data_IF_826915026509
#
_entry.id   IF_826915026509
#
_cell.length_a   1.000
_cell.length_b   1.000
_cell.length_c   1.000
_cell.angle_alpha   90.00
_cell.angle_beta   90.00
_cell.angle_gamma   90.00
#
_symmetry.space_group_name_H-M   'P 1'
#
loop_
_entity.id
_entity.type
_entity.pdbx_description
1 polymer ?
#
# COMPACT_ATOMS: atom_id res chain seq x y z
N UNK A 1 -11.30 23.25 -1.63
CA UNK A 1 -10.62 22.67 -1.23
C UNK A 1 -9.74 21.89 -0.06
N UNK A 2 -9.14 22.74 0.94
CA UNK A 2 -8.92 22.54 2.32
C UNK A 2 -10.02 21.60 2.89
N UNK A 3 -11.57 22.06 2.37
CA UNK A 3 -12.44 20.99 3.72
C UNK A 3 -12.61 19.90 3.08
N UNK A 4 -12.31 19.80 1.73
CA UNK A 4 -12.61 18.43 0.92
C UNK A 4 -11.47 16.96 1.27
N UNK A 5 -10.21 17.99 1.59
CA UNK A 5 -8.85 16.97 1.80
C UNK A 5 -8.92 16.38 3.56
N UNK A 6 -9.19 17.43 4.13
CA UNK A 6 -9.52 17.11 5.57
C UNK A 6 -10.61 16.32 6.06
N UNK A 7 -11.70 16.02 4.95
CA UNK A 7 -13.08 15.39 5.20
C UNK A 7 -12.45 13.83 4.74
N UNK A 8 -11.63 13.74 3.59
CA UNK A 8 -10.98 12.67 3.28
C UNK A 8 -10.25 11.73 4.15
N UNK A 9 -9.35 12.25 4.66
CA UNK A 9 -9.07 11.98 6.22
C UNK A 9 -9.41 11.56 7.03
N UNK A 10 -10.89 12.12 7.54
CA UNK A 10 -11.27 11.85 8.86
C UNK A 10 -11.80 10.67 8.26
N UNK A 11 -12.78 10.48 7.33
CA UNK A 11 -13.28 9.38 6.32
C UNK A 11 -11.93 7.76 6.59
N UNK A 12 -11.02 7.99 6.22
CA UNK A 12 -10.19 6.82 5.74
C UNK A 12 -9.75 6.50 7.11
N UNK A 13 -9.65 8.15 8.28
CA UNK A 13 -9.11 7.29 9.72
C UNK A 13 -10.41 6.72 10.15
N UNK A 14 -11.53 6.70 10.06
CA UNK A 14 -13.08 6.21 10.57
C UNK A 14 -12.89 5.14 9.82
N UNK A 15 -12.60 4.79 8.80
CA UNK A 15 -13.15 3.34 8.08
C UNK A 15 -11.41 2.25 8.79
N UNK A 16 -10.08 3.03 8.61
CA UNK A 16 -9.42 2.11 9.70
C UNK A 16 -9.58 1.59 10.83
N UNK A 17 -9.71 2.51 11.86
CA UNK A 17 -9.99 2.77 13.09
C UNK A 17 -11.41 1.52 13.17
N UNK A 18 -12.41 1.79 12.56
CA UNK A 18 -13.75 0.81 12.72
C UNK A 18 -13.35 -0.76 12.43
N UNK A 19 -11.80 -1.00 11.21
CA UNK A 19 -11.46 -2.48 11.05
C UNK A 19 -10.74 -3.26 11.19
N UNK A 20 -9.58 -2.44 12.11
CA UNK A 20 -8.34 -2.84 12.64
C UNK A 20 -8.06 -3.72 13.27
N UNK A 21 -8.94 -4.69 14.25
CA UNK A 21 -9.47 -5.82 14.34
C UNK A 21 -9.64 -6.84 13.29
N UNK A 22 -10.36 -7.04 12.11
CA UNK A 22 -10.50 -7.93 11.38
C UNK A 22 -10.02 -7.31 10.37
N UNK A 23 -9.15 -6.23 10.11
CA UNK A 23 -8.45 -5.85 8.88
C UNK A 23 -8.10 -7.04 8.01
N UNK A 24 -7.16 -8.45 8.41
CA UNK A 24 -6.49 -9.17 7.82
C UNK A 24 -7.72 -9.90 7.46
N UNK A 25 -8.64 -10.14 7.70
CA UNK A 25 -9.84 -10.86 7.55
C UNK A 25 -10.89 -9.93 5.98
N UNK A 26 -10.58 -8.73 6.40
CA UNK A 26 -11.47 -7.92 5.64
C UNK A 26 -10.09 -7.88 3.86
N UNK A 27 -9.38 -8.01 3.95
CA UNK A 27 -8.54 -7.93 3.03
C UNK A 27 -8.44 -9.50 2.46
N UNK A 28 -8.85 -10.75 2.91
CA UNK A 28 -8.85 -11.99 2.52
C UNK A 28 -10.51 -12.17 1.91
N UNK A 29 -11.78 -11.38 2.26
CA UNK A 29 -12.45 -11.08 2.05
C UNK A 29 -12.66 -10.59 0.60
N UNK A 30 -12.21 -9.38 0.52
CA UNK A 30 -12.01 -8.55 -0.90
C UNK A 30 -10.89 -9.27 -1.83
N UNK A 31 -10.13 -10.00 -1.31
CA UNK A 31 -8.94 -10.71 -2.45
C UNK A 31 -9.54 -12.43 -2.52
N UNK A 32 -10.16 -12.97 -1.56
CA UNK A 32 -10.21 -14.28 -1.43
C UNK A 32 -9.26 -15.02 -0.86
N UNK A 33 -8.26 -14.14 -0.33
CA UNK A 33 -7.06 -14.77 0.47
C UNK A 33 -5.67 -14.52 -0.34
N UNK A 34 -5.80 -14.01 -1.69
CA UNK A 34 -4.82 -13.92 -2.04
C UNK A 34 -4.11 -12.87 -2.68
N UNK A 35 -4.16 -11.48 -1.70
CA UNK A 35 -3.63 -10.45 -1.31
C UNK A 35 -2.08 -11.14 -0.35
N UNK A 36 -2.26 -12.34 0.08
CA UNK A 36 -0.62 -12.83 0.38
C UNK A 36 0.07 -13.06 -0.54
N UNK A 37 -0.15 -13.77 -1.51
CA UNK A 37 0.56 -14.02 -2.95
C UNK A 37 0.69 -13.10 -3.49
N UNK A 38 -0.03 -12.10 -3.39
CA UNK A 38 0.26 -10.49 -4.15
C UNK A 38 1.53 -9.91 -3.70
N UNK A 39 1.11 -10.06 -1.97
CA UNK A 39 2.42 -9.24 -1.30
C UNK A 39 4.01 -10.06 -1.38
N UNK A 40 3.58 -11.42 -1.85
CA UNK A 40 4.78 -12.64 -1.83
C UNK A 40 5.58 -11.92 -3.18
N UNK A 41 4.91 -11.80 -4.37
CA UNK A 41 5.27 -11.60 -5.67
C UNK A 41 5.59 -10.10 -5.81
N UNK A 42 4.95 -9.23 -4.91
CA UNK A 42 5.56 -7.69 -4.35
C UNK A 42 6.88 -7.87 -4.02
N UNK A 43 7.41 -8.14 -2.98
CA UNK A 43 8.64 -8.80 -2.23
C UNK A 43 9.65 -8.77 -3.26
N UNK A 44 9.14 -10.37 -4.32
CA UNK A 44 9.97 -11.11 -4.98
C UNK A 44 10.62 -10.12 -6.25
N UNK A 45 9.47 -9.02 -6.80
CA UNK A 45 10.41 -8.06 -7.52
C UNK A 45 10.84 -7.24 -6.77
N UNK A 46 10.57 -6.61 -6.00
CA UNK A 46 11.67 -5.86 -5.16
C UNK A 46 13.06 -6.36 -5.12
N UNK A 47 12.98 -7.96 -4.44
CA UNK A 47 14.27 -8.33 -4.76
C UNK A 47 15.55 -7.82 -3.42
N UNK A 48 14.88 -7.70 -2.36
CA UNK A 48 15.75 -7.29 -1.00
C UNK A 48 17.30 -7.79 -1.15
N UNK A 49 17.85 -6.93 -1.23
CA UNK A 49 19.67 -7.71 -0.88
C UNK A 49 19.58 -7.24 0.77
N UNK A 50 20.82 -8.11 1.27
CA UNK A 50 21.74 -8.01 2.18
C UNK A 50 21.66 -6.49 3.15
N UNK A 51 21.63 -6.26 4.47
CA UNK A 51 21.89 -4.68 4.74
C UNK A 51 21.49 -3.50 4.01
N UNK A 52 20.46 -3.72 3.30
CA UNK A 52 19.42 -2.91 2.58
C UNK A 52 18.21 -2.29 3.71
N UNK A 53 17.84 -0.80 3.34
CA UNK A 53 17.00 0.15 4.13
C UNK A 53 15.71 0.02 3.55
N UNK A 54 14.46 -0.18 4.11
CA UNK A 54 13.00 -0.47 3.27
C UNK A 54 12.52 1.23 4.36
N UNK A 55 11.68 1.93 3.66
CA UNK A 55 10.64 2.83 4.26
C UNK A 55 9.37 2.06 3.78
N UNK A 56 8.52 1.60 4.35
CA UNK A 56 7.07 0.99 4.53
C UNK A 56 6.27 2.13 4.85
N UNK A 57 5.43 2.74 3.64
CA UNK A 57 4.42 3.71 3.68
C UNK A 57 2.98 3.16 3.50
N UNK A 58 2.35 3.67 4.80
CA UNK A 58 0.84 3.18 4.86
C UNK A 58 0.93 1.58 5.11
N UNK A 59 2.33 1.45 5.75
CA UNK A 59 2.58 0.11 6.57
C UNK A 59 1.63 -0.87 7.28
N UNK A 60 0.52 -0.41 7.54
CA UNK A 60 -0.85 -0.83 8.06
C UNK A 60 -0.34 -1.78 9.62
N UNK A 61 -0.15 -3.09 9.66
CA UNK A 61 -0.03 -3.87 10.32
C UNK A 61 1.70 -4.80 10.31
N UNK A 62 2.10 -3.98 9.02
CA UNK A 62 4.04 -4.34 8.75
C UNK A 62 4.14 -5.64 7.97
N UNK A 63 3.08 -6.23 6.96
CA UNK A 63 3.09 -7.25 6.46
C UNK A 63 4.01 -7.43 5.49
N UNK A 64 4.38 -6.25 4.89
CA UNK A 64 5.84 -5.54 3.82
C UNK A 64 6.61 -5.78 4.60
N UNK A 65 7.05 -5.03 5.57
CA UNK A 65 8.10 -5.07 6.51
C UNK A 65 8.49 -6.89 6.96
N UNK A 66 7.47 -7.70 7.43
CA UNK A 66 7.64 -8.87 7.92
C UNK A 66 8.49 -9.58 6.80
N UNK A 67 7.57 -9.39 5.56
CA UNK A 67 8.37 -10.36 3.79
C UNK A 67 9.51 -9.65 3.67
N UNK A 68 9.95 -8.04 3.40
CA UNK A 68 11.10 -7.92 3.43
C UNK A 68 12.54 -8.49 4.53
N UNK A 69 12.11 -8.73 5.73
CA UNK A 69 13.03 -8.98 6.43
C UNK A 69 13.62 -10.53 6.31
N UNK A 70 12.23 -11.32 6.15
CA UNK A 70 12.67 -12.80 5.74
C UNK A 70 13.51 -12.87 4.27
N UNK A 71 13.40 -11.81 3.36
CA UNK A 71 13.75 -11.52 1.78
C UNK A 71 15.24 -11.43 2.03
N UNK A 72 15.63 -10.38 2.70
CA UNK A 72 16.89 -9.67 2.90
C UNK A 72 17.67 -10.78 4.32
N UNK A 73 17.67 -11.47 4.41
CA UNK A 73 18.35 -12.61 5.02
C UNK A 73 18.31 -12.40 6.91
N UNK A 74 17.20 -11.37 7.20
CA UNK A 74 17.26 -10.53 8.57
C UNK A 74 18.23 -9.64 8.59
N UNK A 75 18.87 -9.35 7.78
CA UNK A 75 20.03 -8.58 7.91
C UNK A 75 19.29 -6.51 7.56
N UNK A 76 18.54 -6.54 7.09
CA UNK A 76 18.14 -5.44 6.84
C UNK A 76 17.34 -4.55 7.73
N UNK A 77 16.75 -3.21 7.39
CA UNK A 77 16.60 -2.17 8.15
C UNK A 77 15.36 -1.67 7.87
N UNK A 78 14.19 -1.35 8.47
CA UNK A 78 12.88 -1.26 7.82
C UNK A 78 12.12 0.10 9.08
N UNK A 79 12.08 1.02 8.02
CA UNK A 79 11.09 2.28 9.20
C UNK A 79 9.45 1.83 8.07
N UNK A 80 8.64 1.70 9.22
CA UNK A 80 7.07 1.61 9.03
C UNK A 80 6.49 2.71 9.18
N UNK A 81 6.18 3.87 8.21
CA UNK A 81 5.18 4.78 8.62
C UNK A 81 3.68 4.61 8.50
N UNK A 82 3.15 4.57 9.50
CA UNK A 82 1.66 4.74 9.55
C UNK A 82 0.58 5.79 10.34
N UNK A 83 -0.18 6.56 9.83
CA UNK A 83 -1.27 7.48 9.85
C UNK A 83 -1.76 7.06 10.92
N UNK A 84 -2.43 5.75 11.28
CA UNK A 84 -3.33 5.08 11.91
C UNK A 84 -2.82 4.75 13.25
N UNK A 85 -2.98 5.35 14.27
CA UNK A 85 -2.24 4.58 15.64
C UNK A 85 -2.70 3.59 15.77
N UNK A 86 -4.28 2.99 15.56
CA UNK A 86 -4.48 1.66 15.86
C UNK A 86 -3.90 0.84 15.23
N UNK A 87 -3.76 0.98 14.06
CA UNK A 87 -2.86 -0.09 13.02
C UNK A 87 -1.28 -0.24 13.31
N UNK A 88 -1.07 1.31 14.06
CA UNK A 88 0.44 1.30 13.95
C UNK A 88 0.97 0.45 15.67
N UNK A 89 0.02 0.47 16.16
CA UNK A 89 0.23 -0.28 17.94
C UNK A 89 0.48 -1.90 17.70
N UNK A 90 -0.81 -2.27 16.65
CA UNK A 90 -0.72 -3.42 16.33
C UNK A 90 0.06 -4.12 15.57
N UNK A 91 1.11 -2.95 14.81
CA UNK A 91 2.09 -3.58 13.75
C UNK A 91 3.51 -3.38 15.03
N UNK A 92 3.24 -2.55 15.71
CA UNK A 92 4.33 -2.53 16.82
C UNK A 92 4.62 -4.13 17.71
N UNK A 93 3.08 -4.44 18.18
CA UNK A 93 3.22 -5.69 18.54
C UNK A 93 3.51 -7.41 17.71
N UNK A 94 2.81 -6.70 16.88
CA UNK A 94 2.97 -7.78 15.43
C UNK A 94 4.51 -8.13 15.00
N UNK A 95 5.16 -7.30 15.15
CA UNK A 95 6.55 -7.14 14.71
C UNK A 95 7.78 -7.00 15.70
N UNK A 96 6.82 -6.96 17.31
CA UNK A 96 8.04 -6.90 18.12
C UNK A 96 9.20 -8.24 18.36
N UNK A 97 9.60 -8.76 17.61
CA UNK A 97 10.70 -9.40 17.86
C UNK A 97 11.68 -9.38 16.76
N UNK A 98 11.17 -8.47 15.40
CA UNK A 98 12.51 -7.63 15.06
C UNK A 98 12.47 -6.65 15.11
N UNK A 99 13.79 -6.22 15.74
CA UNK A 99 14.70 -5.08 16.66
C UNK A 99 14.67 -4.35 15.54
N UNK A 100 14.88 -4.63 14.46
CA UNK A 100 15.32 -3.66 12.98
C UNK A 100 14.28 -2.77 12.70
N UNK A 101 13.10 -3.02 13.19
CA UNK A 101 11.66 -2.43 12.28
C UNK A 101 11.48 -1.05 13.88
N UNK A 102 11.54 0.12 12.91
CA UNK A 102 11.28 1.47 13.56
C UNK A 102 10.13 1.70 12.85
N UNK A 103 9.13 2.50 13.84
CA UNK A 103 7.70 2.72 13.54
C UNK A 103 7.47 4.49 13.52
N UNK A 104 6.89 5.28 12.87
CA UNK A 104 6.51 6.53 12.53
C UNK A 104 5.38 6.77 12.73
N UNK A 105 4.57 7.15 13.70
CA UNK A 105 3.30 8.13 12.87
C UNK A 105 3.09 9.42 12.50
N UNK A 106 2.89 8.87 11.06
CA UNK A 106 3.09 10.10 9.94
C UNK A 106 2.51 10.36 8.76
N UNK A 107 2.17 10.85 8.00
CA UNK A 107 1.51 10.71 6.60
C UNK A 107 2.40 10.09 5.76
N UNK A 108 1.80 10.23 4.66
CA UNK A 108 2.47 9.70 3.40
C UNK A 108 3.03 10.97 3.11
N UNK A 109 2.26 11.85 2.88
CA UNK A 109 2.83 13.35 2.04
C UNK A 109 3.64 13.89 2.50
N UNK A 110 4.03 13.57 3.98
CA UNK A 110 5.25 14.64 5.02
C UNK A 110 5.78 13.86 5.60
N UNK A 111 7.09 12.99 5.49
CA UNK A 111 7.69 11.96 6.08
C UNK A 111 8.81 12.30 7.15
N UNK A 112 9.01 12.47 8.35
CA UNK A 112 9.75 13.13 8.89
C UNK A 112 10.85 12.35 9.36
N UNK A 113 11.72 12.15 8.08
CA UNK A 113 13.08 11.64 7.82
C UNK A 113 14.02 12.70 6.80
N UNK A 114 15.41 12.75 6.98
CA UNK A 114 16.18 13.13 6.00
C UNK A 114 16.09 12.72 4.64
N UNK A 115 16.49 13.18 3.57
CA UNK A 115 16.61 12.54 2.21
C UNK A 115 17.49 12.11 2.05
N UNK A 116 17.47 11.25 0.56
CA UNK A 116 18.59 9.89 0.43
C UNK A 116 18.80 8.71 1.16
N UNK A 117 18.02 8.54 2.28
CA UNK A 117 18.07 7.37 3.22
C UNK A 117 18.13 6.18 2.71
N UNK A 118 17.03 6.25 2.39
CA UNK A 118 16.49 4.60 1.93
C UNK A 118 16.74 3.86 0.43
N UNK A 119 17.52 2.44 0.21
CA UNK A 119 17.27 1.43 -1.07
C UNK A 119 15.84 1.34 -1.48
N UNK A 120 15.20 1.24 -0.74
CA UNK A 120 13.51 1.06 -1.34
C UNK A 120 12.44 1.64 -0.31
N UNK A 121 11.48 2.05 -1.16
CA UNK A 121 10.14 2.85 -0.88
C UNK A 121 9.47 1.92 -0.94
N UNK A 122 8.14 1.54 -0.39
CA UNK A 122 7.24 0.71 -0.62
C UNK A 122 5.65 1.38 -0.29
N UNK A 123 5.03 1.07 -0.93
CA UNK A 123 3.78 1.26 -0.34
C UNK A 123 2.72 0.46 -0.87
N UNK A 124 1.90 -0.12 -0.32
CA UNK A 124 0.90 -1.84 -0.17
C UNK A 124 -0.37 -0.90 0.16
N UNK A 125 -1.43 -0.86 -0.81
CA UNK A 125 -2.93 -0.91 -0.61
C UNK A 125 -3.25 0.62 -0.03
N UNK A 126 -2.26 1.68 -0.28
CA UNK A 126 -2.37 2.62 0.32
C UNK A 126 -2.22 3.80 -0.66
N UNK A 127 -1.93 3.70 -1.51
CA UNK A 127 -1.81 4.98 -2.37
C UNK A 127 -3.12 5.42 -2.79
N UNK A 128 -4.28 4.99 -2.81
CA UNK A 128 -5.58 5.33 -3.17
C UNK A 128 -6.11 6.14 -2.06
N UNK A 129 -5.91 5.99 -0.69
CA UNK A 129 -6.21 6.49 0.14
C UNK A 129 -5.41 7.99 0.50
N UNK A 130 -4.46 8.24 0.33
CA UNK A 130 -3.54 9.51 0.54
C UNK A 130 -4.47 10.41 -0.25
N UNK A 131 -4.12 11.87 0.35
CA UNK A 131 -5.03 13.37 0.30
C UNK A 131 -4.33 13.92 -1.43
N UNK A 132 -2.96 13.42 -2.01
CA UNK A 132 -1.95 13.90 -2.21
C UNK A 132 -1.18 12.81 -2.77
N UNK A 133 -1.57 12.30 -3.98
CA UNK A 133 -0.79 11.22 -4.58
C UNK A 133 0.78 11.98 -5.08
N UNK A 134 1.02 13.33 -5.46
CA UNK A 134 1.97 13.99 -6.43
C UNK A 134 2.83 14.05 -5.12
N UNK A 135 2.37 14.42 -3.96
CA UNK A 135 3.25 14.79 -3.15
C UNK A 135 3.73 13.78 -1.83
N UNK A 136 3.08 12.30 -2.37
CA UNK A 136 3.42 11.43 -2.00
C UNK A 136 4.52 10.71 -2.43
N UNK A 137 4.38 10.82 -4.07
CA UNK A 137 5.45 10.79 -5.09
C UNK A 137 6.71 11.25 -4.79
N UNK A 138 6.52 13.14 -4.64
CA UNK A 138 8.05 13.55 -4.19
C UNK A 138 8.22 13.08 -2.98
N UNK A 139 7.43 13.22 -1.97
CA UNK A 139 8.61 12.59 -0.27
C UNK A 139 9.06 10.95 -0.95
N UNK A 140 8.52 10.20 -2.26
CA UNK A 140 9.47 8.66 -1.94
C UNK A 140 10.56 9.09 -2.53
N UNK A 141 10.54 9.94 -3.84
CA UNK A 141 11.45 10.82 -4.21
C UNK A 141 13.36 11.24 -3.59
N UNK A 142 12.27 12.14 -2.45
CA UNK A 142 13.09 12.74 -1.27
C UNK A 142 13.90 11.83 -0.85
N UNK A 143 13.02 10.78 0.05
CA UNK A 143 13.41 9.63 1.07
C UNK A 143 14.46 8.83 0.02
N UNK A 144 14.49 8.59 -1.24
CA UNK A 144 14.83 7.50 -1.73
C UNK A 144 16.47 7.86 -1.92
N UNK A 145 17.83 6.70 -1.93
CA UNK A 145 18.88 7.49 -2.56
C UNK A 145 19.00 7.36 -4.22
N UNK A 146 20.09 7.75 -4.45
CA UNK A 146 20.16 7.93 -5.85
C UNK A 146 20.34 6.24 -6.39
N UNK A 147 19.80 5.73 -7.42
CA UNK A 147 19.67 4.07 -7.34
C UNK A 147 18.51 3.71 -6.43
N UNK A 148 17.79 4.44 -5.67
CA UNK A 148 17.13 3.65 -5.26
C UNK A 148 15.34 3.60 -5.63
N UNK A 149 14.64 2.89 -5.10
CA UNK A 149 13.78 1.84 -5.98
C UNK A 149 12.51 2.17 -5.30
N UNK A 150 11.57 2.72 -6.10
CA UNK A 150 10.44 3.26 -5.82
C UNK A 150 9.44 1.80 -6.10
N UNK A 151 8.31 1.20 -4.92
CA UNK A 151 7.84 0.08 -5.53
C UNK A 151 6.30 0.45 -4.51
N UNK A 152 5.04 0.07 -5.64
CA UNK A 152 3.88 0.40 -5.41
C UNK A 152 3.02 -0.64 -5.64
N UNK A 153 1.92 -1.47 -4.95
CA UNK A 153 1.18 -2.53 -4.78
C UNK A 153 -0.19 -2.23 -4.70
N UNK A 154 -1.18 -1.99 -5.63
CA UNK A 154 -2.50 -1.13 -5.54
C UNK A 154 -3.30 -2.11 -6.51
N UNK A 155 -4.60 -1.98 -5.93
CA UNK A 155 -5.96 -2.25 -7.07
C UNK A 155 -5.73 -1.30 -8.59
N UNK A 156 -6.11 -1.92 -9.38
CA UNK A 156 -6.31 -1.40 -10.76
C UNK A 156 -7.27 -1.78 -11.62
N UNK A 157 -7.11 -1.47 -12.65
CA UNK A 157 -8.60 -1.83 -13.65
C UNK A 157 -7.79 -3.34 -14.33
N UNK A 158 -9.19 -4.17 -14.61
CA UNK A 158 -9.05 -5.50 -15.35
C UNK A 158 -9.33 -4.88 -16.49
N UNK A 159 -8.43 -5.26 -17.66
CA UNK A 159 -8.23 -5.26 -19.12
C UNK A 159 -9.42 -6.43 -19.73
N UNK A 160 -9.12 -7.37 -19.47
CA UNK A 160 -10.37 -8.81 -19.40
C UNK A 160 -11.56 -8.11 -19.22
N UNK A 161 -12.91 -8.13 -20.04
CA UNK A 161 -13.94 -7.60 -20.06
C UNK A 161 -15.19 -8.79 -19.50
N UNK A 162 -14.77 -9.83 -19.51
CA UNK A 162 -14.91 -11.20 -18.53
C UNK A 162 -14.77 -11.17 -17.46
N UNK A 163 -13.47 -11.34 -17.06
CA UNK A 163 -13.40 -11.17 -15.90
C UNK A 163 -13.51 -10.06 -14.88
N UNK A 164 -14.17 -8.91 -15.60
CA UNK A 164 -13.59 -7.71 -15.23
C UNK A 164 -15.28 -7.40 -14.83
N UNK A 165 -16.38 -8.19 -15.38
CA UNK A 165 -17.41 -8.02 -14.80
C UNK A 165 -17.78 -9.47 -14.23
N UNK A 166 -16.95 -10.38 -14.51
CA UNK A 166 -17.46 -11.52 -13.32
C UNK A 166 -16.69 -10.93 -11.67
N UNK A 167 -15.92 -9.69 -11.72
CA UNK A 167 -15.35 -8.83 -10.28
C UNK A 167 -16.00 -8.09 -10.15
N UNK A 168 -16.89 -7.16 -10.91
CA UNK A 168 -18.03 -6.40 -10.89
C UNK A 168 -19.23 -6.92 -9.75
N UNK A 169 -19.89 -7.80 -10.44
CA UNK A 169 -21.03 -8.92 -9.71
C UNK A 169 -20.67 -9.82 -7.80
N UNK A 170 -19.13 -10.01 -8.56
CA UNK A 170 -18.15 -10.30 -6.79
C UNK A 170 -18.50 -9.24 -6.05
N UNK A 171 -17.80 -8.15 -5.79
CA UNK A 171 -18.02 -6.89 -5.77
C UNK A 171 -19.04 -6.35 -4.81
N UNK A 172 -20.65 -6.29 -5.56
CA UNK A 172 -21.34 -6.03 -5.04
C UNK A 172 -22.01 -6.95 -4.09
N UNK A 173 -21.30 -8.34 -3.81
CA UNK A 173 -21.96 -8.88 -2.99
C UNK A 173 -21.15 -9.18 -1.19
N UNK A 174 -19.41 -7.93 -1.78
CA UNK A 174 -19.01 -7.57 -0.50
C UNK A 174 -19.49 -6.93 0.30
N UNK A 175 -20.17 -5.93 0.38
CA UNK A 175 -20.83 -5.15 1.42
C UNK A 175 -21.77 -5.97 2.20
N UNK A 176 -22.48 -6.77 1.78
CA UNK A 176 -23.59 -7.70 2.24
C UNK A 176 -22.88 -8.46 3.54
N UNK A 177 -21.56 -9.04 2.73
CA UNK A 177 -20.41 -9.84 3.65
C UNK A 177 -20.21 -9.20 4.50
N UNK A 178 -19.64 -8.22 4.17
CA UNK A 178 -18.80 -7.08 5.11
C UNK A 178 -19.70 -7.16 6.39
N UNK A 179 -20.87 -6.65 6.17
CA UNK A 179 -21.97 -6.11 7.25
C UNK A 179 -22.29 -7.55 8.28
N UNK A 180 -22.12 -8.40 7.65
CA UNK A 180 -22.36 -9.95 8.49
C UNK A 180 -21.05 -9.90 9.35
N UNK A 181 -20.39 -9.63 8.83
CA UNK A 181 -18.47 -10.67 9.32
C UNK A 181 -18.28 -9.09 10.13
N UNK A 182 -18.53 -7.95 9.82
CA UNK A 182 -17.91 -6.80 11.00
C UNK A 182 -18.86 -6.15 11.57
N UNK A 183 -19.93 -5.89 11.12
CA UNK A 183 -21.41 -4.83 11.76
C UNK A 183 -21.44 -4.17 11.40
N UNK A 184 -20.83 -3.55 9.93
CA UNK A 184 -20.77 -2.75 9.14
C UNK A 184 -20.47 -3.00 7.50
N UNK A 185 -21.36 -2.41 6.80
CA UNK A 185 -20.94 -2.12 5.21
C UNK A 185 -20.19 -1.42 4.79
N UNK A 186 -20.08 0.02 5.13
CA UNK A 186 -19.45 1.21 5.10
C UNK A 186 -18.05 1.19 4.81
N UNK A 187 -17.23 0.16 5.32
CA UNK A 187 -15.76 0.14 4.68
C UNK A 187 -15.38 -0.43 3.64
N UNK A 188 -16.59 -1.48 3.59
CA UNK A 188 -16.65 -1.97 2.14
C UNK A 188 -16.95 -1.75 0.99
N UNK A 189 -18.10 -0.43 0.81
CA UNK A 189 -18.34 0.58 0.15
C UNK A 189 -17.72 1.63 -0.59
N UNK A 190 -16.69 1.94 1.13
CA UNK A 190 -15.42 2.93 0.66
C UNK A 190 -14.56 2.01 -0.02
N UNK A 191 -13.94 0.92 0.23
CA UNK A 191 -12.99 0.43 -0.82
C UNK A 191 -13.45 0.32 -2.25
N UNK A 192 -14.37 -0.39 -2.06
CA UNK A 192 -15.05 -0.37 -4.08
C UNK A 192 -14.98 1.04 -4.71
N UNK A 193 -15.55 1.85 -3.66
CA UNK A 193 -16.00 3.27 -4.39
C UNK A 193 -14.17 3.76 -4.77
N UNK A 194 -13.21 3.46 -3.62
CA UNK A 194 -11.85 4.37 -3.74
C UNK A 194 -10.90 3.35 -4.83
N UNK A 195 -11.42 2.00 -5.01
CA UNK A 195 -11.25 1.00 -6.51
C UNK A 195 -11.26 1.80 -7.74
N UNK A 196 -12.66 2.22 -7.64
CA UNK A 196 -13.35 2.24 -9.30
C UNK A 196 -12.77 4.03 -9.30
N UNK A 197 -12.38 4.58 -8.09
CA UNK A 197 -11.86 6.41 -9.21
C UNK A 197 -10.29 5.73 -8.88
N UNK A 198 -9.73 5.11 -8.73
CA UNK A 198 -7.91 4.82 -8.71
C UNK A 198 -7.50 4.90 -10.09
N UNK A 199 -6.69 5.36 -10.15
CA UNK A 199 -5.98 5.08 -11.65
C UNK A 199 -5.44 3.68 -12.16
N UNK A 200 -5.66 3.96 -13.42
CA UNK A 200 -5.23 2.28 -13.91
C UNK A 200 -3.92 2.37 -14.26
N UNK A 201 -3.38 1.42 -14.63
CA UNK A 201 -1.38 0.94 -14.53
C UNK A 201 -0.91 2.14 -15.19
N UNK A 202 -1.39 2.58 -16.51
CA UNK A 202 -0.63 3.12 -17.87
C UNK A 202 -0.88 4.44 -16.86
N UNK A 203 -1.99 5.23 -16.45
CA UNK A 203 -1.70 6.38 -15.69
C UNK A 203 -1.32 6.63 -14.61
N UNK A 204 -1.38 5.64 -13.49
CA UNK A 204 -0.38 5.67 -12.55
C UNK A 204 1.17 5.28 -13.17
N UNK A 205 1.79 4.69 -14.06
CA UNK A 205 3.28 4.97 -14.37
C UNK A 205 3.60 5.98 -14.95
N UNK A 206 2.56 6.74 -15.84
CA UNK A 206 2.84 7.91 -16.11
C UNK A 206 2.78 9.10 -15.00
N UNK A 207 1.88 8.84 -13.80
CA UNK A 207 2.27 9.71 -12.62
C UNK A 207 3.58 9.64 -11.60
N UNK A 208 3.97 8.40 -11.98
CA UNK A 208 5.61 8.34 -11.07
C UNK A 208 6.06 8.75 -11.87
N UNK A 209 6.33 8.61 -13.34
CA UNK A 209 7.44 9.04 -14.13
C UNK A 209 7.45 10.81 -13.94
N UNK A 210 6.08 11.39 -13.83
CA UNK A 210 5.74 12.88 -14.08
C UNK A 210 6.21 13.76 -12.66
N UNK A 211 6.80 12.28 -11.66
CA UNK A 211 7.41 12.49 -10.36
C UNK A 211 8.71 12.77 -10.41
N UNK A 212 9.10 12.39 -11.82
CA UNK A 212 11.45 12.21 -11.39
C UNK A 212 11.61 10.97 -11.44
N UNK A 213 10.54 9.55 -11.45
CA UNK A 213 11.13 8.33 -11.38
C UNK A 213 11.37 8.03 -12.97
N UNK A 214 12.69 7.04 -12.84
CA UNK A 214 12.81 6.78 -14.23
C UNK A 214 12.24 4.87 -14.35
N UNK A 215 12.92 4.67 -15.21
CA UNK A 215 12.47 3.30 -15.94
C UNK A 215 11.34 2.52 -15.16
N UNK A 216 10.16 3.19 -15.55
CA UNK A 216 8.37 2.96 -14.99
C UNK A 216 8.10 1.69 -15.53
N UNK A 217 7.53 0.98 -14.73
CA UNK A 217 7.14 -0.24 -15.40
C UNK A 217 5.97 -0.44 -14.18
N UNK A 218 5.33 -1.61 -14.42
CA UNK A 218 4.33 -2.31 -13.49
C UNK A 218 3.97 -3.84 -14.35
N UNK A 219 3.67 -4.40 -13.55
CA UNK A 219 3.13 -6.18 -14.01
C UNK A 219 1.92 -5.80 -13.16
N UNK A 220 0.90 -6.49 -13.90
CA UNK A 220 -0.71 -7.14 -13.44
C UNK A 220 -0.62 -8.60 -12.50
N UNK A 221 -1.20 -8.10 -11.78
CA UNK A 221 -1.19 -10.08 -10.63
C UNK A 221 -2.94 -10.12 -11.00
N UNK A 222 -3.10 -11.44 -10.77
CA UNK A 222 -4.34 -11.57 -11.21
C UNK A 222 -5.16 -11.12 -12.29
N UNK A 223 -4.16 -10.44 -13.70
CA UNK A 223 -4.69 -10.41 -14.64
C UNK A 223 -5.52 -8.87 -14.32
N UNK A 224 -4.65 -8.32 -13.52
CA UNK A 224 -4.89 -6.82 -13.56
C UNK A 224 -5.96 -6.59 -12.45
N UNK A 225 -6.46 -7.47 -11.80
CA UNK A 225 -7.05 -7.02 -10.31
C UNK A 225 -6.46 -5.73 -9.35
N UNK A 226 -4.60 -6.57 -8.95
CA UNK A 226 -4.02 -5.27 -8.53
C UNK A 226 -2.64 -5.10 -9.38
N UNK A 227 -1.84 -4.87 -9.37
CA UNK A 227 -1.12 -4.29 -10.01
C UNK A 227 0.45 -3.80 -9.38
N UNK A 228 1.59 -4.27 -9.39
CA UNK A 228 2.60 -3.85 -8.84
C UNK A 228 3.35 -2.89 -9.62
N UNK A 229 3.76 -2.06 -9.83
CA UNK A 229 4.80 -0.17 -10.23
C UNK A 229 6.03 -0.52 -9.54
N UNK A 230 6.60 -0.10 -10.47
CA UNK A 230 8.24 0.06 -10.04
C UNK A 230 8.87 1.17 -10.76
N UNK A 231 9.56 1.96 -10.49
CA UNK A 231 10.31 2.95 -10.87
C UNK A 231 11.98 3.35 -9.80
N UNK A 232 12.70 3.89 -10.62
CA UNK A 232 14.21 4.27 -10.20
C UNK A 232 14.18 5.57 -10.07
N UNK A 233 15.05 6.13 -8.78
CA UNK A 233 15.73 7.81 -9.15
C UNK A 233 17.02 7.39 -9.10
N UNK A 234 16.66 7.58 -10.82
CA UNK A 234 18.33 8.24 -11.41
C UNK A 234 18.91 9.45 -11.55
#
# INVERSE_FOLDING_TARGET
MKSTIQDKNKLVNSVFSQVYKKYDLMNDIMSLGVHRVWKEKFIDWMNPQPNTKLIDVASGTGDIAKLFFTKSDGTGEVICVEPNKEMLSRGKIKLKKYKSVKWINSSAESIPIEGNTFDYYSISYGIRNVSDINKVLKEAFRVLKPGGRFMCLEFSKIDNEILNFLYKQYSKTIPYIGKFVVGSDKPYKYLIDSIDKFYNQKDLSKLINNNGFSNVEFRNVSSGISAIHSGWKI
#
